data_IF_387765486363
#
_entry.id   IF_387765486363
#
_cell.length_a   1.000
_cell.length_b   1.000
_cell.length_c   1.000
_cell.angle_alpha   90.00
_cell.angle_beta   90.00
_cell.angle_gamma   90.00
#
_symmetry.space_group_name_H-M   'P 1'
#
loop_
_entity.id
_entity.type
_entity.pdbx_description
1 polymer ?
#
# COMPACT_ATOMS: atom_id res chain seq x y z
N UNK A 1 22.43 25.13 -11.61
CA UNK A 1 21.28 25.70 -10.80
C UNK A 1 20.79 24.20 -10.31
N UNK A 2 20.15 23.54 -9.38
CA UNK A 2 19.90 22.13 -9.50
C UNK A 2 18.27 22.71 -9.64
N UNK A 3 17.82 21.80 -10.41
CA UNK A 3 15.99 22.26 -10.70
C UNK A 3 15.16 22.00 -9.20
N UNK A 4 14.54 22.81 -8.52
CA UNK A 4 13.47 23.07 -7.97
C UNK A 4 12.62 22.33 -8.20
N UNK A 5 12.08 22.20 -9.86
CA UNK A 5 10.69 20.87 -9.87
C UNK A 5 11.42 19.67 -9.69
N UNK A 6 12.42 19.02 -9.23
CA UNK A 6 13.02 17.92 -9.48
C UNK A 6 12.62 17.32 -7.78
N UNK A 7 13.23 18.67 -6.74
CA UNK A 7 12.95 18.56 -5.64
C UNK A 7 11.29 17.97 -4.99
N UNK A 8 9.95 19.22 -5.59
CA UNK A 8 9.20 19.17 -5.79
C UNK A 8 8.61 17.60 -5.79
N UNK A 9 9.31 17.33 -7.53
CA UNK A 9 8.62 15.84 -7.92
C UNK A 9 8.35 15.21 -6.35
N UNK A 10 9.55 14.69 -6.30
CA UNK A 10 9.52 13.87 -4.81
C UNK A 10 8.79 13.74 -4.20
N UNK A 11 9.26 15.07 -3.11
CA UNK A 11 7.81 14.99 -2.27
C UNK A 11 6.69 14.98 -3.05
N UNK A 12 5.91 15.20 -3.97
CA UNK A 12 4.71 14.87 -4.37
C UNK A 12 5.10 13.68 -4.62
N UNK A 13 5.72 12.93 -5.00
CA UNK A 13 5.33 11.14 -4.97
C UNK A 13 4.97 10.69 -3.75
N UNK A 14 5.74 11.64 -2.91
CA UNK A 14 5.89 10.98 -1.15
C UNK A 14 4.59 11.24 -0.20
N UNK A 15 4.09 12.43 -0.80
CA UNK A 15 2.46 12.47 -0.57
C UNK A 15 1.84 11.90 -1.16
N UNK A 16 1.36 11.65 -1.82
CA UNK A 16 0.65 11.04 -2.72
C UNK A 16 0.66 8.96 -2.38
N UNK A 17 2.23 8.83 -2.65
CA UNK A 17 2.48 7.32 -1.99
C UNK A 17 2.47 6.64 -0.66
N UNK A 18 2.33 7.42 0.05
CA UNK A 18 2.18 7.28 1.56
C UNK A 18 0.62 7.17 1.86
N UNK A 19 0.08 8.06 2.09
CA UNK A 19 -1.41 8.25 2.24
C UNK A 19 -2.10 6.78 0.86
N UNK A 20 -1.66 6.74 0.19
CA UNK A 20 -2.47 5.62 -0.37
C UNK A 20 -1.80 4.33 -0.12
N UNK A 21 -0.72 4.14 0.27
CA UNK A 21 -0.60 2.92 0.88
C UNK A 21 -1.12 2.40 2.18
N UNK A 22 -1.92 3.66 2.99
CA UNK A 22 -2.39 3.53 3.94
C UNK A 22 -3.76 3.19 4.14
N UNK A 23 -4.34 3.71 2.68
CA UNK A 23 -5.58 3.76 2.29
C UNK A 23 -6.09 2.04 1.60
N UNK A 24 -4.45 1.88 1.17
CA UNK A 24 -4.78 0.35 0.56
C UNK A 24 -4.78 -0.74 1.97
N UNK A 25 -4.36 0.06 2.38
CA UNK A 25 -3.81 -0.63 3.67
C UNK A 25 -5.26 -1.04 4.71
N UNK A 26 -5.86 0.15 5.25
CA UNK A 26 -6.86 -0.17 5.79
C UNK A 26 -8.31 -0.29 5.12
N UNK A 27 -8.56 -0.01 4.10
CA UNK A 27 -9.71 -0.60 3.53
C UNK A 27 -9.35 -1.80 2.75
N UNK A 28 -8.42 -2.40 2.52
CA UNK A 28 -8.40 -4.29 1.88
C UNK A 28 -8.33 -5.08 3.59
N UNK A 29 -7.45 -4.41 4.44
CA UNK A 29 -7.62 -5.38 5.58
C UNK A 29 -8.94 -5.44 6.41
N UNK A 30 -10.07 -3.95 6.17
CA UNK A 30 -11.28 -4.25 6.76
C UNK A 30 -12.12 -5.35 6.28
N UNK A 31 -11.73 -4.94 4.56
CA UNK A 31 -12.38 -6.55 3.59
C UNK A 31 -11.82 -7.70 4.15
N UNK A 32 -10.55 -8.13 4.24
CA UNK A 32 -10.07 -8.82 5.00
C UNK A 32 -10.79 -9.43 6.21
N UNK A 33 -10.60 -8.83 7.31
CA UNK A 33 -11.57 -9.39 8.26
C UNK A 33 -12.97 -9.56 8.49
N UNK A 34 -13.21 -8.80 7.83
CA UNK A 34 -15.01 -9.04 7.55
C UNK A 34 -15.25 -10.12 6.38
N UNK A 35 -14.36 -10.40 5.64
CA UNK A 35 -14.18 -11.74 4.79
C UNK A 35 -13.92 -13.00 5.73
N UNK A 36 -13.04 -13.03 6.68
CA UNK A 36 -12.40 -13.62 7.65
C UNK A 36 -13.62 -14.15 8.78
N UNK A 37 -14.25 -13.31 9.36
CA UNK A 37 -15.18 -13.33 10.31
C UNK A 37 -16.66 -14.27 9.43
N UNK A 38 -16.72 -14.01 8.37
CA UNK A 38 -17.99 -14.21 7.55
C UNK A 38 -17.10 -15.62 7.19
N UNK A 39 -16.58 -16.29 6.33
CA UNK A 39 -15.94 -17.39 6.44
C UNK A 39 -16.42 -18.40 7.47
N UNK A 40 -15.60 -18.06 8.83
CA UNK A 40 -15.50 -18.48 10.12
C UNK A 40 -17.03 -18.95 10.52
N UNK A 41 -17.86 -18.06 10.11
CA UNK A 41 -19.46 -18.22 10.41
C UNK A 41 -20.36 -19.43 9.85
N UNK A 42 -19.91 -18.91 8.82
CA UNK A 42 -20.51 -19.73 7.48
C UNK A 42 -19.79 -21.67 7.71
N UNK A 43 -19.00 -21.62 8.15
CA UNK A 43 -18.28 -23.00 8.50
C UNK A 43 -18.12 -24.13 7.71
N UNK A 44 -18.03 -23.79 6.22
CA UNK A 44 -18.04 -23.96 4.66
C UNK A 44 -17.66 -23.23 3.70
N UNK A 45 -16.46 -23.28 3.48
CA UNK A 45 -16.15 -22.16 2.69
C UNK A 45 -15.40 -22.91 1.38
N UNK A 46 -16.11 -22.34 0.40
CA UNK A 46 -15.53 -23.23 -1.15
C UNK A 46 -14.31 -22.74 -1.36
N UNK A 47 -13.18 -23.76 -1.91
CA UNK A 47 -12.20 -23.58 -2.18
C UNK A 47 -11.99 -22.24 -2.98
N UNK A 48 -12.75 -21.95 -4.19
CA UNK A 48 -12.30 -20.63 -5.24
C UNK A 48 -13.23 -19.77 -3.92
N UNK A 49 -13.67 -19.32 -2.82
CA UNK A 49 -14.04 -18.23 -1.99
C UNK A 49 -12.62 -18.30 -0.97
N UNK A 50 -12.47 -19.40 -0.82
CA UNK A 50 -10.53 -19.43 -0.25
C UNK A 50 -9.44 -18.65 -0.88
N UNK A 51 -9.32 -19.14 -2.17
CA UNK A 51 -8.54 -18.56 -3.10
C UNK A 51 -8.48 -17.06 -2.87
N UNK A 52 -10.02 -16.53 -3.10
CA UNK A 52 -10.42 -15.01 -3.53
C UNK A 52 -9.46 -14.55 -2.07
N UNK A 53 -10.04 -14.70 -1.13
CA UNK A 53 -9.43 -14.12 0.50
C UNK A 53 -8.48 -14.45 0.19
N UNK A 54 -6.99 -15.42 0.03
CA UNK A 54 -6.28 -15.47 0.25
C UNK A 54 -5.31 -14.20 -0.84
N UNK A 55 -5.75 -14.55 -2.26
CA UNK A 55 -5.35 -13.84 -3.32
C UNK A 55 -5.54 -11.79 -2.66
N UNK A 56 -6.80 -11.79 -2.36
CA UNK A 56 -6.91 -10.59 -1.38
C UNK A 56 -5.67 -9.66 -0.96
N UNK A 57 -5.84 -10.82 0.32
CA UNK A 57 -4.20 -10.46 1.36
C UNK A 57 -3.30 -10.56 0.60
N UNK A 58 -2.81 -11.09 -0.32
CA UNK A 58 -1.27 -10.74 -1.14
C UNK A 58 -1.84 -9.69 -1.66
N UNK A 59 -2.78 -8.92 -2.72
CA UNK A 59 -2.72 -7.76 -3.02
C UNK A 59 -2.68 -6.87 -2.19
N UNK A 60 -3.46 -7.12 -1.03
CA UNK A 60 -3.14 -5.63 -0.17
C UNK A 60 -2.19 -5.82 0.54
N UNK A 61 -1.24 -6.96 1.09
CA UNK A 61 0.22 -6.86 1.71
C UNK A 61 0.95 -6.11 0.09
N UNK A 62 1.26 -6.84 -0.46
CA UNK A 62 1.78 -6.48 -1.75
C UNK A 62 2.09 -4.88 -2.09
N UNK A 63 0.70 -4.80 -2.87
CA UNK A 63 0.54 -3.21 -2.78
C UNK A 63 0.67 -2.33 -1.54
N UNK A 64 0.35 -2.74 -0.40
CA UNK A 64 0.66 -1.70 0.40
C UNK A 64 2.15 -1.61 0.43
N UNK A 65 2.79 -2.70 0.59
CA UNK A 65 4.37 -2.72 0.71
C UNK A 65 5.04 -1.96 -0.27
N UNK A 66 4.39 -1.81 -1.82
CA UNK A 66 5.07 -1.59 -3.20
C UNK A 66 4.93 0.26 -2.85
N UNK A 67 3.53 0.48 -2.33
CA UNK A 67 3.38 1.99 -2.63
C UNK A 67 4.45 2.53 -1.35
N UNK A 68 4.56 1.65 -0.26
CA UNK A 68 5.38 2.08 0.93
C UNK A 68 6.66 2.34 0.53
N UNK A 69 7.06 1.22 -0.06
CA UNK A 69 8.74 1.86 -0.29
C UNK A 69 8.83 2.68 -1.82
N UNK A 70 8.23 2.75 -2.29
CA UNK A 70 8.27 4.20 -3.52
C UNK A 70 7.99 4.92 -2.46
N UNK A 71 7.26 5.67 -1.88
CA UNK A 71 7.29 6.37 -0.65
C UNK A 71 8.30 6.90 0.17
N UNK A 72 9.02 5.90 0.46
CA UNK A 72 10.56 5.56 1.34
C UNK A 72 11.56 6.50 0.52
N UNK A 73 11.42 5.35 -0.95
CA UNK A 73 12.72 6.29 -2.29
C UNK A 73 11.97 7.71 -2.24
N UNK A 74 11.15 8.11 -2.25
CA UNK A 74 10.67 9.35 -2.96
C UNK A 74 11.87 10.03 -1.68
N UNK A 75 11.10 10.15 -0.50
CA UNK A 75 11.67 10.24 0.28
C UNK A 75 13.27 10.87 0.62
N UNK A 76 13.62 9.44 1.06
CA UNK A 76 15.16 9.57 0.61
C UNK A 76 15.84 10.35 -0.50
N UNK A 77 15.20 9.94 -1.76
CA UNK A 77 15.68 10.94 -2.71
C UNK A 77 15.69 12.66 -2.95
N UNK A 78 14.31 13.21 -1.81
CA UNK A 78 14.23 14.17 -1.57
C UNK A 78 15.27 15.08 -0.46
N UNK A 79 15.55 14.30 0.38
CA UNK A 79 16.81 14.36 1.76
C UNK A 79 17.84 14.43 0.93
N UNK A 80 18.44 13.45 0.01
CA UNK A 80 19.25 13.64 0.07
C UNK A 80 19.85 15.01 -1.53
N UNK A 81 18.79 15.26 -2.11
CA UNK A 81 18.24 16.61 -2.91
C UNK A 81 18.43 17.93 -2.00
N UNK A 82 18.05 17.55 -0.93
CA UNK A 82 18.41 18.89 -0.19
C UNK A 82 19.43 19.51 0.91
N UNK A 83 20.14 18.29 1.28
CA UNK A 83 21.19 18.49 1.96
C UNK A 83 22.54 18.42 0.84
N UNK A 84 22.69 18.78 -0.11
CA UNK A 84 23.49 19.01 -1.49
C UNK A 84 23.15 20.43 -1.60
#
# INVERSE_FOLDING_TARGET
>A
MMDPQRRTRYLVIFLVAAPGAAIVWFVFHAVYADLTVSAAAVGYVDALTQAGIYFGYVVMVGGTIALAAVALWALYRYIRLSLR
#
